data_IF_840818452552
#
_entry.id   IF_840818452552
#
_cell.length_a   1.000
_cell.length_b   1.000
_cell.length_c   1.000
_cell.angle_alpha   90.00
_cell.angle_beta   90.00
_cell.angle_gamma   90.00
#
_symmetry.space_group_name_H-M   'P 1'
#
loop_
_entity.id
_entity.type
_entity.pdbx_description
1 polymer ?
#
# COMPACT_ATOMS: atom_id res chain seq x y z
N UNK A 1 16.51 -5.63 10.93
CA UNK A 1 15.53 -4.25 11.21
C UNK A 1 14.20 -4.74 10.51
N UNK A 2 13.12 -4.99 11.16
CA UNK A 2 11.89 -5.14 10.57
C UNK A 2 11.28 -3.96 9.25
N UNK A 3 11.28 -4.51 8.38
CA UNK A 3 10.26 -3.88 7.98
C UNK A 3 9.18 -3.66 7.92
N UNK A 4 7.90 -2.15 8.20
CA UNK A 4 6.82 -2.13 7.93
C UNK A 4 6.30 -2.75 6.52
N UNK A 5 5.32 -3.34 6.90
CA UNK A 5 4.49 -4.06 5.27
C UNK A 5 3.21 -3.36 5.56
N UNK A 6 3.08 -2.46 4.38
CA UNK A 6 1.52 -1.87 4.81
C UNK A 6 0.91 -2.51 3.64
N UNK A 7 -0.71 -3.07 4.86
CA UNK A 7 -1.71 -3.34 3.78
C UNK A 7 -2.55 -2.40 2.74
N UNK A 8 -3.19 -2.46 1.88
CA UNK A 8 -4.04 -2.04 0.80
C UNK A 8 -4.90 -1.00 1.92
N UNK A 9 -5.59 -1.37 3.00
CA UNK A 9 -6.63 -0.92 3.66
C UNK A 9 -5.62 0.62 4.60
N UNK A 10 -4.56 0.78 5.18
CA UNK A 10 -3.48 1.30 5.46
C UNK A 10 -3.53 2.70 5.07
N UNK A 11 -3.02 1.85 3.42
CA UNK A 11 -2.57 2.91 2.51
C UNK A 11 -3.93 3.98 1.71
N UNK A 12 -4.82 3.22 2.13
CA UNK A 12 -5.97 4.12 1.65
C UNK A 12 -6.34 4.61 2.80
N UNK A 13 -6.12 4.37 4.39
CA UNK A 13 -6.76 5.23 4.93
C UNK A 13 -5.60 6.67 5.46
N UNK A 14 -4.22 6.58 4.99
CA UNK A 14 -3.40 7.15 4.62
C UNK A 14 -3.87 8.71 3.81
N UNK A 15 -4.29 7.96 2.69
CA UNK A 15 -4.64 8.91 1.83
C UNK A 15 -5.50 9.60 1.06
N UNK A 16 -6.78 9.03 2.36
CA UNK A 16 -8.20 9.43 2.51
C UNK A 16 -8.16 9.91 4.15
N UNK A 17 -7.40 10.20 4.88
CA UNK A 17 -7.00 10.41 6.04
C UNK A 17 -8.53 10.00 6.59
N UNK A 18 -8.57 8.77 6.97
CA UNK A 18 -9.48 8.11 7.61
C UNK A 18 -8.86 8.46 9.15
N UNK A 19 -9.97 7.39 9.67
CA UNK A 19 -9.45 7.72 11.64
C UNK A 19 -8.33 6.41 11.67
N UNK A 20 -7.27 7.05 12.29
CA UNK A 20 -6.55 5.81 12.89
C UNK A 20 -4.98 6.10 11.52
N UNK A 21 -5.04 6.79 10.37
CA UNK A 21 -3.90 7.26 9.48
C UNK A 21 -3.00 7.99 10.48
N UNK A 22 -3.62 8.43 11.55
CA UNK A 22 -2.50 9.32 12.39
C UNK A 22 -1.64 8.14 13.31
N UNK A 23 -1.87 7.04 13.59
CA UNK A 23 -1.03 5.82 13.96
C UNK A 23 0.40 5.81 12.89
N UNK A 24 0.16 6.11 11.52
CA UNK A 24 0.90 5.53 10.86
C UNK A 24 1.72 6.79 10.95
N UNK A 25 3.14 7.01 11.33
CA UNK A 25 3.99 8.01 11.56
C UNK A 25 4.70 8.49 10.79
N UNK A 26 4.99 9.26 10.02
CA UNK A 26 5.76 9.74 8.76
C UNK A 26 7.24 8.96 8.73
N UNK A 27 7.90 9.01 9.68
CA UNK A 27 9.10 7.51 10.09
C UNK A 27 8.22 6.65 9.65
N UNK A 28 7.44 5.93 9.94
CA UNK A 28 6.86 4.51 9.73
C UNK A 28 6.93 4.74 8.87
N UNK A 29 6.19 5.62 7.51
CA UNK A 29 5.83 5.57 6.42
C UNK A 29 7.38 5.57 5.04
N UNK A 30 8.36 5.93 6.37
CA UNK A 30 9.79 6.32 5.15
C UNK A 30 10.60 5.34 5.52
N UNK A 31 9.93 4.12 5.58
CA UNK A 31 10.63 2.63 5.81
C UNK A 31 9.41 2.08 5.89
N UNK A 32 8.48 2.18 5.37
CA UNK A 32 7.30 1.11 5.13
C UNK A 32 7.32 0.23 3.26
N UNK A 33 7.48 -0.51 3.00
CA UNK A 33 6.65 -1.16 1.84
C UNK A 33 5.91 -1.70 1.55
N UNK A 34 4.84 -2.16 0.60
CA UNK A 34 3.82 -2.45 0.29
C UNK A 34 3.61 -3.67 -0.93
N UNK A 35 3.46 -4.89 -0.80
CA UNK A 35 3.45 -5.50 -2.34
C UNK A 35 2.92 -4.99 -3.12
N UNK A 36 2.68 -5.78 -4.70
CA UNK A 36 2.23 -5.01 -5.98
C UNK A 36 0.79 -5.59 -5.69
N UNK A 37 0.66 -6.33 -5.17
CA UNK A 37 -0.93 -6.80 -4.84
C UNK A 37 -1.31 -6.22 -4.16
N UNK A 38 -1.16 -5.19 -2.96
CA UNK A 38 -1.99 -4.73 -2.28
C UNK A 38 -2.21 -3.43 -2.97
N UNK A 39 -0.69 -2.87 -3.79
CA UNK A 39 -1.17 -1.70 -4.72
C UNK A 39 -2.15 -1.25 -5.49
N UNK A 40 -2.15 -2.93 -6.23
CA UNK A 40 -3.16 -3.06 -7.30
C UNK A 40 -4.49 -2.63 -6.69
N UNK A 41 -4.63 -3.19 -5.46
CA UNK A 41 -6.19 -3.07 -5.00
C UNK A 41 -6.16 -1.56 -4.77
N UNK A 42 -5.38 -0.66 -3.94
CA UNK A 42 -5.24 0.99 -4.13
C UNK A 42 -5.71 1.68 -5.04
N UNK A 43 -4.92 0.97 -6.09
CA UNK A 43 -4.63 1.85 -7.27
C UNK A 43 -6.07 1.72 -7.83
N UNK A 44 -6.97 0.38 -7.82
CA UNK A 44 -8.47 -0.22 -8.19
C UNK A 44 -9.36 1.19 -7.51
N UNK A 45 -9.22 1.10 -6.18
CA UNK A 45 -10.82 1.88 -5.15
C UNK A 45 -10.04 3.19 -5.63
N UNK A 46 -8.83 4.00 -5.84
CA UNK A 46 -8.96 5.14 -6.21
C UNK A 46 -9.25 5.87 -7.99
N UNK A 47 -9.13 4.46 -8.67
CA UNK A 47 -9.70 4.76 -9.97
C UNK A 47 -11.29 4.52 -9.79
N UNK A 48 -11.63 3.47 -8.35
CA UNK A 48 -13.29 3.42 -8.86
C UNK A 48 -14.17 4.74 -8.28
N UNK A 49 -13.35 5.56 -6.97
CA UNK A 49 -13.44 7.00 -6.65
C UNK A 49 -13.51 7.85 -7.89
N UNK A 50 -12.83 7.81 -9.17
CA UNK A 50 -13.16 8.82 -10.43
C UNK A 50 -11.63 9.15 -10.55
N UNK A 51 -10.55 8.91 -10.00
CA UNK A 51 -9.01 9.20 -9.96
C UNK A 51 -9.08 8.90 -11.69
N UNK A 52 -8.28 9.86 -12.32
CA UNK A 52 -7.33 8.98 -13.54
C UNK A 52 -6.60 8.20 -13.19
N UNK A 53 -6.26 7.23 -14.05
CA UNK A 53 -5.16 5.63 -13.58
C UNK A 53 -3.87 6.57 -13.56
N UNK A 54 -3.18 7.32 -13.91
CA UNK A 54 -2.31 7.79 -14.12
C UNK A 54 -2.29 8.67 -12.16
N UNK A 55 -3.02 9.54 -12.09
CA UNK A 55 -3.10 10.67 -10.64
C UNK A 55 -3.10 9.32 -9.61
N UNK A 56 -3.71 7.92 -10.37
CA UNK A 56 -4.13 7.41 -8.64
C UNK A 56 -2.92 6.31 -8.63
N UNK A 57 -2.18 6.36 -9.39
CA UNK A 57 -0.91 5.54 -9.49
C UNK A 57 0.35 6.06 -8.77
N UNK A 58 0.42 7.38 -9.21
CA UNK A 58 1.47 8.28 -8.11
C UNK A 58 1.06 8.18 -7.06
N UNK A 59 -0.52 8.70 -6.86
CA UNK A 59 -1.02 8.57 -5.24
C UNK A 59 -0.90 7.37 -4.49
N UNK A 60 -0.92 6.27 -5.36
CA UNK A 60 -0.99 4.64 -4.71
C UNK A 60 0.62 4.70 -3.92
N UNK A 61 1.60 5.21 -5.21
CA UNK A 61 3.48 5.01 -4.33
C UNK A 61 3.57 6.44 -3.72
N UNK A 62 3.02 7.06 -3.24
CA UNK A 62 3.16 8.37 -2.60
C UNK A 62 3.32 8.33 -1.13
N UNK A 63 2.58 7.37 -0.17
CA UNK A 63 2.89 7.14 1.43
C UNK A 63 4.27 5.88 1.28
N UNK A 64 4.48 5.18 -0.09
CA UNK A 64 5.99 4.07 0.56
C UNK A 64 6.83 4.45 0.20
N UNK A 65 8.16 4.15 0.49
CA UNK A 65 9.63 4.16 -0.22
C UNK A 65 9.47 3.54 -1.13
N UNK A 66 8.70 1.94 -1.09
CA UNK A 66 9.00 0.94 -2.01
C UNK A 66 8.11 0.10 -2.37
N UNK A 67 8.01 -0.19 -3.67
CA UNK A 67 7.36 -1.51 -4.48
C UNK A 67 7.48 -2.88 -3.73
N UNK A 68 7.34 -3.92 -3.16
CA UNK A 68 7.82 -5.26 -3.35
C UNK A 68 6.94 -5.96 -4.27
N UNK A 69 7.50 -6.63 -5.36
CA UNK A 69 6.72 -7.80 -6.46
C UNK A 69 6.60 -8.42 -5.54
N UNK A 70 5.28 -9.10 -5.55
CA UNK A 70 4.45 -10.52 -5.05
C UNK A 70 4.94 -11.67 -5.93
N UNK A 71 5.49 -12.73 -5.27
CA UNK A 71 6.33 -13.79 -6.09
C UNK A 71 5.92 -15.42 -5.83
N UNK A 72 6.22 -16.23 -6.72
CA UNK A 72 5.60 -17.36 -6.57
C UNK A 72 5.93 -18.12 -4.74
N UNK A 73 7.03 -17.74 -4.43
CA UNK A 73 7.26 -17.85 -2.99
C UNK A 73 6.78 -17.09 -2.44
N UNK A 74 6.21 -15.97 -2.26
CA UNK A 74 5.43 -15.29 -1.79
C UNK A 74 3.68 -15.89 -1.98
N UNK A 75 3.65 -16.54 -2.96
CA UNK A 75 2.26 -17.30 -2.74
C UNK A 75 2.19 -18.41 -2.10
N UNK A 76 3.02 -19.04 -2.76
CA UNK A 76 2.90 -20.11 -1.59
C UNK A 76 3.01 -20.29 -0.11
N UNK A 77 3.73 -19.40 0.40
CA UNK A 77 4.04 -18.83 2.02
C UNK A 77 2.42 -18.26 2.26
N UNK A 78 1.87 -17.24 1.59
CA UNK A 78 0.50 -17.51 1.78
C UNK A 78 -0.24 -18.06 2.28
N UNK A 79 -0.29 -18.97 0.91
CA UNK A 79 -1.65 -20.21 1.11
C UNK A 79 -1.25 -21.47 2.05
N UNK A 80 -0.13 -21.27 2.83
CA UNK A 80 0.29 -22.13 4.14
C UNK A 80 -0.37 -21.37 5.32
N UNK A 81 -1.01 -20.12 5.13
CA UNK A 81 -1.01 -19.49 6.43
C UNK A 81 -2.76 -20.12 6.85
#
# INVERSE_FOLDING_TARGET
MNKIVLDASALLAVLNREPGADRLTPEMLSTATSSTVNLAEVQGKLVSLGLAPGDAWEATLSPIREATAFTAEHAEAAGNL
#
